data_IF_287181750682
#
_entry.id   IF_287181750682
#
_cell.length_a   1.000
_cell.length_b   1.000
_cell.length_c   1.000
_cell.angle_alpha   90.00
_cell.angle_beta   90.00
_cell.angle_gamma   90.00
#
_symmetry.space_group_name_H-M   'P 1'
#
loop_
_entity.id
_entity.type
_entity.pdbx_description
1 polymer ?
#
# COMPACT_ATOMS: atom_id res chain seq x y z
N UNK A 1 -17.57 9.78 4.94
CA UNK A 1 -16.21 9.78 4.46
C UNK A 1 -16.06 11.66 4.16
N UNK A 2 -16.81 12.13 3.18
CA UNK A 2 -16.95 13.42 2.81
C UNK A 2 -16.69 14.13 3.64
N UNK A 3 -17.32 14.21 5.13
CA UNK A 3 -16.97 15.34 6.03
C UNK A 3 -15.77 15.33 6.29
N UNK A 4 -15.32 14.32 6.38
CA UNK A 4 -13.62 14.39 6.92
C UNK A 4 -12.76 14.77 5.78
N UNK A 5 -13.03 14.53 4.55
CA UNK A 5 -12.36 14.51 3.47
C UNK A 5 -12.14 16.02 3.47
N UNK A 6 -13.28 16.86 3.63
CA UNK A 6 -13.17 18.23 3.42
C UNK A 6 -12.76 18.96 4.59
N UNK A 7 -12.85 18.82 5.87
CA UNK A 7 -11.91 18.94 7.03
C UNK A 7 -10.11 18.52 7.04
N UNK A 8 -9.77 17.66 5.84
CA UNK A 8 -8.78 17.40 5.27
C UNK A 8 -8.03 18.16 4.43
N UNK A 9 -8.89 18.26 3.54
CA UNK A 9 -8.10 18.87 1.95
C UNK A 9 -8.59 20.51 1.72
N UNK A 10 -10.08 20.77 2.16
CA UNK A 10 -10.31 22.06 1.81
C UNK A 10 -9.77 22.78 3.04
N UNK A 11 -9.48 24.21 2.02
CA UNK A 11 -8.69 25.31 2.88
C UNK A 11 -9.38 25.95 4.14
N UNK A 12 -10.72 25.08 4.16
CA UNK A 12 -11.87 25.49 5.98
C UNK A 12 -11.54 24.92 6.61
N UNK A 13 -10.28 23.30 6.01
CA UNK A 13 -10.06 22.13 7.38
C UNK A 13 -8.74 22.47 7.47
N UNK A 14 -7.64 21.63 7.23
CA UNK A 14 -6.39 21.56 7.61
C UNK A 14 -5.89 22.34 6.35
N UNK A 15 -6.65 21.89 5.08
CA UNK A 15 -6.02 22.09 3.78
C UNK A 15 -4.30 21.66 3.03
N UNK A 16 -4.74 20.49 3.44
CA UNK A 16 -3.59 19.40 3.33
C UNK A 16 -3.17 19.74 1.51
N UNK A 17 -2.31 19.01 1.24
CA UNK A 17 -1.93 19.27 -0.47
C UNK A 17 -1.77 17.66 -0.92
N UNK A 18 -0.96 17.01 0.50
CA UNK A 18 -0.60 16.46 -0.14
C UNK A 18 -1.06 14.86 0.62
N UNK A 19 -1.00 13.54 0.08
CA UNK A 19 -1.44 12.42 -0.14
C UNK A 19 -0.51 11.02 0.03
N UNK A 20 0.06 10.43 0.78
CA UNK A 20 0.52 8.85 1.27
C UNK A 20 -0.13 8.06 0.93
N UNK A 21 0.15 7.02 -0.08
CA UNK A 21 -0.74 5.83 -0.46
C UNK A 21 0.29 4.57 -0.24
N UNK A 22 -0.60 3.52 0.74
CA UNK A 22 0.15 2.31 1.01
C UNK A 22 0.13 1.68 0.14
N UNK A 23 1.15 1.33 -0.96
CA UNK A 23 1.37 0.24 -1.50
C UNK A 23 1.35 -1.61 -0.68
N UNK A 24 -0.71 -2.14 -0.40
CA UNK A 24 -0.21 -3.09 0.47
C UNK A 24 0.24 -4.21 -0.12
N UNK A 25 0.92 -4.77 0.87
CA UNK A 25 1.24 -6.40 0.97
C UNK A 25 0.22 -7.87 0.61
N UNK A 26 -0.82 -7.34 1.25
CA UNK A 26 -2.13 -8.54 1.32
C UNK A 26 -1.29 -9.66 2.82
N UNK A 27 -1.90 -10.32 3.16
CA UNK A 27 -2.13 -11.26 4.40
C UNK A 27 -2.72 -12.72 3.68
N UNK A 28 -2.19 -14.07 3.93
CA UNK A 28 -3.19 -14.99 4.34
C UNK A 28 -3.23 -15.39 5.50
N UNK A 29 -4.77 -15.80 6.24
CA UNK A 29 -4.47 -16.07 7.16
C UNK A 29 -4.08 -17.23 8.14
N UNK A 30 -3.35 -18.17 7.41
CA UNK A 30 -2.84 -18.85 7.43
C UNK A 30 -1.60 -18.25 7.92
N UNK A 31 -1.08 -17.84 7.56
CA UNK A 31 0.83 -16.94 8.02
C UNK A 31 0.52 -16.05 8.66
N UNK A 32 -0.48 -14.90 8.86
CA UNK A 32 -0.51 -13.80 9.84
C UNK A 32 -2.01 -14.07 10.31
N UNK A 33 -2.60 -14.65 10.90
CA UNK A 33 -3.98 -15.10 11.71
C UNK A 33 -4.55 -13.71 12.05
N UNK A 34 -3.72 -13.28 13.05
CA UNK A 34 -3.99 -11.84 14.12
C UNK A 34 -3.97 -10.94 13.10
N UNK A 35 -3.85 -10.56 11.70
CA UNK A 35 -4.62 -9.75 10.73
C UNK A 35 -6.00 -10.09 10.26
N UNK A 36 -6.28 -10.83 10.72
CA UNK A 36 -7.83 -11.94 10.00
C UNK A 36 -8.63 -11.74 11.12
N UNK A 37 -8.37 -12.43 12.22
CA UNK A 37 -9.13 -12.88 13.42
C UNK A 37 -9.05 -11.51 14.58
N UNK A 38 -7.88 -10.95 14.89
CA UNK A 38 -7.68 -10.09 16.23
C UNK A 38 -8.43 -8.43 15.85
N UNK A 39 -9.51 -8.24 16.44
CA UNK A 39 -10.14 -6.66 16.34
C UNK A 39 -9.19 -5.92 16.73
N UNK A 40 -8.06 -5.49 17.46
CA UNK A 40 -7.13 -5.12 17.78
C UNK A 40 -5.97 -4.92 16.86
N UNK A 41 -5.88 -5.95 15.52
CA UNK A 41 -4.56 -5.59 14.92
C UNK A 41 -5.17 -5.80 13.04
N UNK A 42 -6.41 -6.50 12.97
CA UNK A 42 -6.91 -6.29 11.55
C UNK A 42 -7.12 -5.22 10.68
N UNK A 43 -7.07 -3.89 11.17
CA UNK A 43 -6.93 -2.83 11.04
C UNK A 43 -5.55 -2.30 10.34
N UNK A 44 -4.09 -3.10 10.59
CA UNK A 44 -3.43 -2.72 10.13
C UNK A 44 -2.96 -3.94 8.58
N UNK A 45 -3.56 -4.69 8.89
CA UNK A 45 -3.59 -5.60 7.37
C UNK A 45 -4.08 -4.55 6.31
N UNK A 46 -3.26 -4.75 4.95
CA UNK A 46 -3.50 -3.89 3.86
C UNK A 46 -3.71 -4.83 2.49
N UNK A 47 -4.48 -4.65 1.86
CA UNK A 47 -4.41 -5.47 0.77
C UNK A 47 -3.77 -5.66 0.10
N UNK A 48 -3.26 -6.49 -0.79
CA UNK A 48 -2.32 -6.46 -2.06
C UNK A 48 -3.00 -6.15 -3.42
N UNK A 49 -2.09 -6.00 -4.36
CA UNK A 49 -2.80 -6.00 -5.57
C UNK A 49 -2.29 -7.13 -6.44
N UNK A 50 -0.94 -8.33 -5.75
CA UNK A 50 -0.93 -8.97 -6.78
C UNK A 50 -1.22 -10.47 -5.36
N UNK A 51 -2.17 -10.99 -5.33
CA UNK A 51 -2.34 -12.03 -3.83
C UNK A 51 -1.58 -12.97 -4.28
N UNK A 52 -0.86 -13.33 -5.13
CA UNK A 52 -0.17 -14.62 -5.47
C UNK A 52 0.58 -14.54 -6.96
N UNK A 53 2.33 -15.68 -6.74
CA UNK A 53 3.08 -15.59 -8.44
C UNK A 53 2.44 -15.39 -9.40
N UNK A 54 1.32 -16.41 -9.12
CA UNK A 54 0.97 -17.11 -9.96
C UNK A 54 -0.73 -16.20 -10.58
N UNK A 55 -1.13 -15.79 -9.76
CA UNK A 55 -2.14 -14.89 -9.70
C UNK A 55 -2.34 -13.62 -10.53
N UNK A 56 -3.67 -13.24 -11.17
CA UNK A 56 -3.87 -12.13 -11.35
C UNK A 56 -3.54 -10.72 -10.79
N UNK A 57 -3.74 -9.71 -11.56
CA UNK A 57 -3.63 -8.22 -10.19
C UNK A 57 -5.14 -8.01 -10.16
N UNK A 58 -5.59 -7.73 -8.60
CA UNK A 58 -7.07 -7.70 -8.27
C UNK A 58 -6.58 -5.73 -8.02
N UNK A 59 -7.21 -5.30 -9.02
CA UNK A 59 -7.50 -3.78 -9.01
C UNK A 59 -8.33 -2.96 -8.42
N UNK A 60 -8.88 -4.18 -7.43
CA UNK A 60 -10.67 -3.21 -6.41
C UNK A 60 -9.84 -3.82 -4.81
N UNK A 61 -8.47 -4.25 -4.77
CA UNK A 61 -8.54 -4.94 -3.55
C UNK A 61 -8.14 -4.40 -2.59
N UNK A 62 -8.08 -2.76 -2.84
CA UNK A 62 -7.74 -1.61 -2.17
C UNK A 62 -8.81 -0.12 -2.21
N UNK A 63 -10.01 -1.33 -2.46
CA UNK A 63 -10.97 0.17 -2.71
C UNK A 63 -11.30 1.75 -1.92
N UNK A 64 -10.88 1.29 -0.36
CA UNK A 64 -10.64 2.09 0.55
C UNK A 64 -9.79 3.42 0.77
N UNK A 65 -8.70 2.83 0.49
CA UNK A 65 -7.90 3.47 0.15
C UNK A 65 -7.49 4.66 -1.44
N UNK A 66 -8.03 3.79 -2.14
CA UNK A 66 -8.32 4.52 -3.66
C UNK A 66 -9.68 5.34 -3.45
N UNK A 67 -10.47 5.47 -2.76
CA UNK A 67 -11.80 6.33 -2.42
C UNK A 67 -11.10 7.71 -1.83
N UNK A 68 -9.96 7.28 -0.59
CA UNK A 68 -9.80 8.69 0.04
C UNK A 68 -8.49 9.26 -0.90
N UNK A 69 -7.66 8.60 -1.77
CA UNK A 69 -6.94 9.26 -2.48
C UNK A 69 -7.58 9.92 -4.03
N UNK A 70 -8.56 9.13 -4.38
CA UNK A 70 -9.28 9.86 -5.39
C UNK A 70 -10.11 11.40 -4.50
N UNK A 71 -10.74 10.94 -3.90
CA UNK A 71 -11.46 11.91 -3.17
C UNK A 71 -10.58 13.03 -2.69
N UNK A 72 -9.32 13.09 -2.06
CA UNK A 72 -8.40 13.80 -1.86
C UNK A 72 -7.98 14.61 -3.09
N UNK A 73 -7.47 14.01 -4.37
CA UNK A 73 -7.43 14.85 -5.38
C UNK A 73 -8.42 15.97 -5.93
N UNK A 74 -9.76 15.42 -6.09
CA UNK A 74 -11.29 15.88 -5.99
C UNK A 74 -11.09 17.11 -5.10
N UNK A 75 -10.51 17.06 -4.32
CA UNK A 75 -10.27 18.80 -3.16
C UNK A 75 -9.12 19.65 -3.23
N UNK A 76 -8.13 19.26 -4.01
CA UNK A 76 -6.68 20.15 -4.73
C UNK A 76 -5.68 19.48 -4.13
N UNK A 77 -5.88 18.11 -4.03
CA UNK A 77 -3.97 17.23 -3.67
C UNK A 77 -3.62 17.24 -4.84
N UNK A 78 -2.13 17.49 -4.85
CA UNK A 78 -1.41 17.61 -5.55
C UNK A 78 -0.03 16.78 -5.86
N UNK A 79 0.25 16.58 -4.46
CA UNK A 79 1.08 15.92 -4.26
C UNK A 79 1.20 14.28 -4.13
N UNK A 80 1.20 13.55 -4.60
CA UNK A 80 1.02 12.01 -4.51
C UNK A 80 2.23 11.20 -3.91
N UNK A 81 2.20 10.77 -3.11
CA UNK A 81 3.35 9.39 -2.65
C UNK A 81 2.79 8.13 -2.09
N UNK A 82 3.44 7.15 -3.17
CA UNK A 82 3.36 5.82 -3.19
C UNK A 82 4.59 5.34 -2.13
N UNK A 83 3.82 4.51 -1.35
CA UNK A 83 5.16 3.79 -0.33
C UNK A 83 4.68 2.41 0.03
N UNK A 84 5.82 1.71 0.34
CA UNK A 84 5.43 -0.20 1.15
C UNK A 84 6.12 -0.04 2.10
N UNK A 85 5.14 -0.63 3.04
CA UNK A 85 5.71 -1.26 4.20
C UNK A 85 5.89 -2.62 4.18
N UNK A 86 5.79 -3.84 3.57
CA UNK A 86 6.63 -4.90 3.27
C UNK A 86 5.75 -5.20 1.81
N UNK A 87 6.81 -6.18 1.05
CA UNK A 87 6.62 -6.86 -0.22
C UNK A 87 5.28 -7.25 -0.11
N UNK A 88 4.98 -8.40 -0.99
CA UNK A 88 3.72 -9.12 -1.15
C UNK A 88 4.42 -10.41 -0.79
N UNK A 89 3.31 -10.82 0.82
CA UNK A 89 3.04 -12.07 1.52
C UNK A 89 4.38 -13.29 0.80
N UNK A 90 3.91 -13.56 -0.62
CA UNK A 90 4.74 -14.86 -1.16
C UNK A 90 6.23 -14.35 -1.51
N UNK A 91 6.37 -13.28 -1.78
CA UNK A 91 7.96 -12.69 -1.66
C UNK A 91 8.87 -12.91 -0.74
N UNK A 92 7.36 -12.48 0.43
CA UNK A 92 8.56 -12.61 2.26
C UNK A 92 9.42 -13.92 2.71
N UNK A 93 10.33 -13.94 3.50
CA UNK A 93 10.81 -15.04 3.94
C UNK A 93 10.09 -15.92 4.89
N UNK A 94 9.76 -15.21 5.67
CA UNK A 94 8.66 -15.29 6.95
C UNK A 94 7.28 -15.85 6.28
N UNK A 95 6.81 -15.23 5.41
CA UNK A 95 5.48 -15.69 4.51
C UNK A 95 4.52 -14.74 5.35
N UNK A 96 5.21 -13.84 6.59
CA UNK A 96 4.44 -12.89 7.27
C UNK A 96 4.68 -11.71 6.74
N UNK A 97 3.44 -10.38 6.35
CA UNK A 97 4.33 -8.98 6.30
C UNK A 97 4.31 -8.47 7.43
N UNK A 98 3.79 -8.26 8.61
CA UNK A 98 4.44 -7.68 9.71
C UNK A 98 5.92 -7.93 10.29
N UNK A 99 6.84 -8.63 9.75
CA UNK A 99 8.33 -8.76 10.28
C UNK A 99 8.72 -9.80 9.77
N UNK A 100 10.04 -10.18 9.40
CA UNK A 100 11.24 -11.08 9.59
C UNK A 100 11.45 -11.11 10.96
N UNK A 101 11.27 -12.68 11.31
CA UNK A 101 11.73 -13.47 12.91
C UNK A 101 13.32 -12.87 13.63
N UNK A 102 13.87 -12.33 12.25
CA UNK A 102 15.14 -12.16 12.90
C UNK A 102 15.96 -10.68 12.67
N UNK A 103 16.07 -9.54 13.83
CA UNK A 103 16.29 -8.72 13.74
C UNK A 103 17.65 -7.97 12.94
N UNK A 104 17.25 -7.22 11.70
CA UNK A 104 18.70 -6.62 11.30
C UNK A 104 18.46 -7.59 9.68
N UNK A 105 17.56 -8.29 9.37
CA UNK A 105 17.59 -8.75 8.11
C UNK A 105 16.57 -8.57 7.32
N UNK A 106 16.73 -8.44 5.81
CA UNK A 106 15.46 -8.18 5.20
C UNK A 106 14.19 -9.44 5.29
N UNK A 107 13.47 -9.31 5.26
CA UNK A 107 11.74 -9.84 5.10
C UNK A 107 12.29 -10.50 3.84
N UNK A 108 12.64 -10.15 2.54
CA UNK A 108 12.42 -10.12 1.65
C UNK A 108 13.00 -11.12 0.71
N UNK A 109 12.75 -12.33 -0.08
CA UNK A 109 13.52 -13.18 -0.25
C UNK A 109 14.44 -13.09 -1.15
N UNK A 110 15.87 -13.74 -1.15
CA UNK A 110 16.57 -13.32 -1.62
C UNK A 110 16.54 -13.63 -3.41
N UNK A 111 17.01 -12.51 -4.70
CA UNK A 111 16.50 -12.73 -6.34
C UNK A 111 14.71 -12.13 -6.08
N UNK A 112 14.38 -11.42 -4.88
CA UNK A 112 13.05 -11.30 -5.37
C UNK A 112 12.95 -9.74 -5.44
N UNK A 113 14.35 -9.09 -5.71
CA UNK A 113 14.42 -7.69 -5.65
C UNK A 113 13.75 -6.78 -6.93
N UNK A 114 14.13 -7.55 -7.85
CA UNK A 114 13.15 -6.48 -9.33
C UNK A 114 11.98 -6.76 -9.23
N UNK A 115 11.82 -8.04 -8.67
CA UNK A 115 10.33 -8.16 -8.85
C UNK A 115 9.33 -7.80 -7.63
N UNK A 116 10.24 -7.16 -7.01
CA UNK A 116 9.24 -6.03 -5.48
C UNK A 116 9.20 -5.00 -6.32
N UNK A 117 10.40 -4.53 -7.27
CA UNK A 117 10.65 -3.23 -7.68
C UNK A 117 9.72 -3.18 -8.77
N UNK A 118 9.42 -4.69 -9.30
CA UNK A 118 8.14 -4.36 -10.23
C UNK A 118 7.31 -4.82 -10.38
N UNK A 119 6.75 -5.28 -9.50
CA UNK A 119 5.04 -5.09 -8.70
C UNK A 119 4.69 -3.72 -8.13
N UNK A 120 5.82 -2.64 -7.38
CA UNK A 120 5.44 -1.34 -7.36
C UNK A 120 5.40 -0.80 -8.66
N UNK A 121 6.19 -0.44 -9.31
CA UNK A 121 6.14 0.47 -10.43
C UNK A 121 4.83 -0.39 -11.40
N UNK A 122 4.14 -1.72 -11.48
CA UNK A 122 3.22 -2.06 -12.41
C UNK A 122 1.92 -1.53 -10.92
N UNK A 123 1.61 -1.23 -10.04
CA UNK A 123 1.30 -0.43 -9.60
C UNK A 123 1.03 0.76 -9.60
N UNK A 124 2.11 1.96 -9.55
CA UNK A 124 1.61 3.23 -10.24
C UNK A 124 1.79 3.33 -11.27
N UNK A 125 2.12 2.54 -12.14
CA UNK A 125 2.02 2.49 -13.44
C UNK A 125 0.19 2.31 -14.10
N UNK A 126 0.15 1.64 -12.99
CA UNK A 126 -1.78 1.38 -13.29
C UNK A 126 -2.38 2.57 -12.76
N UNK A 127 -2.03 2.93 -11.65
CA UNK A 127 -2.90 4.50 -11.51
C UNK A 127 -2.99 5.65 -12.31
N UNK A 128 -1.59 5.64 -12.87
CA UNK A 128 -1.22 7.15 -13.75
C UNK A 128 -2.00 6.45 -15.10
N UNK A 129 -2.16 4.99 -15.76
CA UNK A 129 -2.87 5.10 -16.88
C UNK A 129 -4.43 4.49 -16.90
N UNK A 130 -5.06 4.06 -15.79
CA UNK A 130 -6.48 3.99 -15.74
C UNK A 130 -7.24 5.00 -15.18
N UNK A 131 -8.37 5.49 -15.81
CA UNK A 131 -9.31 6.29 -15.49
C UNK A 131 -10.23 5.62 -14.29
N UNK A 132 -10.29 4.46 -14.34
CA UNK A 132 -10.90 4.29 -12.69
C UNK A 132 -10.09 4.39 -11.52
N UNK A 133 -9.22 4.16 -11.73
CA UNK A 133 -7.70 4.94 -10.39
C UNK A 133 -7.62 6.20 -10.72
N UNK A 134 -7.98 7.15 -11.47
CA UNK A 134 -8.21 8.38 -10.95
C UNK A 134 -6.81 9.09 -11.76
N UNK A 135 -6.11 8.53 -12.70
CA UNK A 135 -5.24 8.81 -13.77
C UNK A 135 -4.28 9.44 -12.76
N UNK A 136 -3.77 9.08 -11.85
CA UNK A 136 -2.83 9.71 -10.48
C UNK A 136 -1.71 8.93 -10.94
N UNK A 137 -0.51 10.28 -10.82
CA UNK A 137 0.73 10.03 -11.36
C UNK A 137 1.16 10.57 -9.62
N UNK A 138 2.14 9.62 -9.10
CA UNK A 138 2.69 9.66 -8.11
C UNK A 138 3.88 10.33 -7.93
N UNK A 139 4.45 11.42 -7.10
CA UNK A 139 5.61 12.23 -7.04
C UNK A 139 6.87 11.31 -6.95
N UNK A 140 6.59 10.45 -5.92
CA UNK A 140 7.34 9.62 -5.03
C UNK A 140 7.14 8.00 -5.17
N UNK A 141 8.08 7.01 -5.01
CA UNK A 141 7.94 5.64 -4.69
C UNK A 141 8.93 5.19 -3.93
N UNK A 142 8.60 5.04 -2.50
CA UNK A 142 9.34 4.28 -1.52
C UNK A 142 9.39 3.26 -1.71
N UNK A 143 10.30 2.51 -1.51
CA UNK A 143 10.48 0.53 -1.49
C UNK A 143 10.42 0.24 -0.07
N UNK A 144 10.69 0.80 0.82
CA UNK A 144 11.16 0.61 2.21
C UNK A 144 10.42 1.56 3.07
N UNK A 145 9.78 0.89 4.40
CA UNK A 145 9.83 1.63 5.87
C UNK A 145 9.90 1.48 6.98
N UNK A 146 11.09 1.99 7.42
CA UNK A 146 11.77 1.69 8.57
C UNK A 146 12.67 0.79 8.92
N UNK A 147 13.42 1.03 7.37
CA UNK A 147 14.81 -0.23 7.36
C UNK A 147 15.50 -0.75 8.45
N UNK A 148 15.39 -0.15 9.47
CA UNK A 148 16.42 -0.18 10.90
C UNK A 148 16.09 -0.56 12.01
N UNK A 149 14.28 -0.53 12.19
CA UNK A 149 14.07 -0.93 13.01
C UNK A 149 13.67 -2.22 13.09
N UNK A 150 13.99 -2.59 14.43
CA UNK A 150 13.88 -4.63 14.45
C UNK A 150 14.32 -4.81 15.96
#
# INVERSE_FOLDING_TARGET
>A
MDPLLDLMFLPSGLGLNIVRFNIGAGSLPQYSPQLHTDALLRWRGMPGYWPSHTGQFNWTADSRQQAVLLGAKARGANVFEAFSNSPPWWMTVSKDVAGGSEKFQTNLKSGYEGRFAWYLVKVVERFKTDPALGNIEFDTLELFNEALEG
#
